data_IF_478434099070
#
_entry.id   IF_478434099070
#
_cell.length_a   1.000
_cell.length_b   1.000
_cell.length_c   1.000
_cell.angle_alpha   90.00
_cell.angle_beta   90.00
_cell.angle_gamma   90.00
#
_symmetry.space_group_name_H-M   'P 1'
#
loop_
_entity.id
_entity.type
_entity.pdbx_description
1 polymer ?
#
# COMPACT_ATOMS: atom_id res chain seq x y z
N UNK A 1 5.65 2.66 15.84
CA UNK A 1 4.34 2.24 15.87
C UNK A 1 4.28 1.15 15.25
N UNK A 2 3.33 0.05 16.19
CA UNK A 2 2.73 -1.23 15.62
C UNK A 2 2.09 -1.26 14.24
N UNK A 3 2.59 -1.78 13.24
CA UNK A 3 1.79 -2.25 12.28
C UNK A 3 1.06 -3.71 11.92
N UNK A 4 0.37 -4.44 10.87
CA UNK A 4 -0.65 -5.15 10.43
C UNK A 4 0.20 -5.39 9.19
N UNK A 5 0.31 -7.15 9.11
CA UNK A 5 1.38 -7.30 8.10
C UNK A 5 0.08 -8.45 7.63
N UNK A 6 -0.23 -7.89 6.38
CA UNK A 6 -1.68 -9.33 5.89
C UNK A 6 -0.91 -10.68 5.01
N UNK A 7 -0.86 -11.89 5.05
CA UNK A 7 -0.45 -12.94 4.51
C UNK A 7 -0.66 -13.00 3.68
N UNK A 8 -1.97 -12.13 2.81
CA UNK A 8 -2.74 -12.85 2.01
C UNK A 8 -2.01 -11.90 0.54
N UNK A 9 -1.70 -10.90 0.90
CA UNK A 9 -1.10 -9.72 0.10
C UNK A 9 0.63 -9.19 0.38
N UNK A 10 0.77 -9.84 1.26
CA UNK A 10 2.79 -9.70 1.57
C UNK A 10 2.51 -8.40 1.93
N UNK A 11 1.90 -7.23 2.28
CA UNK A 11 2.22 -6.07 2.44
C UNK A 11 1.65 -5.88 3.77
N UNK A 12 2.30 -4.49 3.92
CA UNK A 12 2.24 -4.07 5.64
C UNK A 12 1.03 -2.79 5.53
N UNK A 13 0.01 -2.77 6.71
CA UNK A 13 -1.10 -1.99 6.93
C UNK A 13 -0.84 -1.02 8.04
N UNK A 14 -1.09 0.32 8.22
CA UNK A 14 -1.71 0.72 9.15
C UNK A 14 -2.70 0.40 9.93
N UNK A 15 -2.53 0.48 11.75
CA UNK A 15 -4.05 -0.16 12.19
C UNK A 15 -5.18 1.22 11.64
N UNK A 16 -6.40 0.71 11.87
CA UNK A 16 -7.52 1.81 11.14
C UNK A 16 -8.11 2.14 12.59
N UNK A 17 -7.91 1.62 13.44
CA UNK A 17 -8.39 2.35 14.90
C UNK A 17 -7.25 3.11 15.64
N UNK A 18 -7.33 4.54 15.86
CA UNK A 18 -6.69 5.41 16.97
C UNK A 18 -6.12 4.66 17.88
N UNK A 19 -6.36 3.63 18.60
CA UNK A 19 -6.28 3.21 19.92
C UNK A 19 -5.17 2.16 19.81
N UNK A 20 -4.38 1.97 18.79
CA UNK A 20 -3.37 0.87 18.70
C UNK A 20 -2.00 2.08 18.00
N UNK A 21 -2.30 3.19 17.54
CA UNK A 21 -1.58 4.23 17.04
C UNK A 21 -0.40 4.86 18.16
N UNK A 22 -0.23 4.45 19.14
CA UNK A 22 0.73 4.39 20.09
C UNK A 22 1.02 3.34 20.91
N UNK A 23 0.75 1.96 20.24
CA UNK A 23 1.95 1.19 20.46
C UNK A 23 2.75 1.07 20.24
N UNK A 24 4.27 0.47 20.53
CA UNK A 24 5.42 0.72 19.51
C UNK A 24 5.65 -1.28 19.28
N UNK A 25 6.13 -0.68 18.02
CA UNK A 25 6.02 -2.06 17.12
C UNK A 25 6.93 -2.96 17.68
N UNK A 26 8.46 -2.48 18.47
CA UNK A 26 9.39 -2.85 18.62
C UNK A 26 8.93 -4.28 19.96
N UNK A 27 7.60 -4.10 20.18
CA UNK A 27 7.03 -5.45 21.29
C UNK A 27 6.76 -6.18 20.91
N UNK A 28 6.51 -6.14 19.17
CA UNK A 28 6.13 -7.45 18.79
C UNK A 28 7.18 -8.23 17.75
N UNK A 29 8.13 -7.21 17.00
CA UNK A 29 9.28 -8.00 16.51
C UNK A 29 9.40 -7.38 15.26
N UNK A 30 10.14 -7.55 14.12
CA UNK A 30 9.96 -7.40 13.01
C UNK A 30 9.59 -8.98 11.98
N UNK A 31 10.17 -10.21 12.55
CA UNK A 31 9.65 -11.56 12.49
C UNK A 31 8.95 -12.16 12.66
N UNK A 32 8.23 -11.24 13.69
CA UNK A 32 6.96 -12.14 13.86
C UNK A 32 5.97 -13.28 12.65
N UNK A 33 5.32 -12.29 12.25
CA UNK A 33 4.75 -12.64 10.68
C UNK A 33 5.32 -13.89 10.05
N UNK A 34 6.78 -13.53 10.05
CA UNK A 34 7.54 -14.63 9.09
C UNK A 34 7.63 -15.81 9.69
N UNK A 35 7.84 -15.86 11.03
CA UNK A 35 8.15 -17.27 12.07
C UNK A 35 7.05 -17.64 12.14
N UNK A 36 5.90 -17.03 12.39
CA UNK A 36 4.67 -17.76 12.33
C UNK A 36 4.12 -18.75 11.24
N UNK A 37 4.89 -18.45 9.96
CA UNK A 37 4.17 -19.36 9.09
C UNK A 37 5.57 -20.09 8.14
N UNK A 38 6.45 -20.18 9.20
CA UNK A 38 8.01 -21.04 8.84
C UNK A 38 7.32 -22.14 10.08
N UNK A 39 6.44 -22.10 10.88
CA UNK A 39 6.27 -23.11 12.06
C UNK A 39 5.18 -23.82 11.27
N UNK A 40 3.83 -23.07 11.34
CA UNK A 40 2.46 -23.90 10.62
C UNK A 40 2.14 -23.48 9.42
N UNK A 41 2.68 -23.95 8.21
CA UNK A 41 2.76 -23.02 6.80
C UNK A 41 1.51 -23.48 6.21
N UNK A 42 0.67 -24.23 6.72
CA UNK A 42 -0.58 -24.32 6.40
C UNK A 42 -1.59 -23.29 6.38
N UNK A 43 -1.36 -22.48 7.21
CA UNK A 43 -2.03 -20.93 7.64
C UNK A 43 -1.96 -20.38 6.06
N UNK A 44 -1.34 -20.33 5.58
CA UNK A 44 -0.49 -19.02 4.33
C UNK A 44 -1.95 -19.41 3.49
N UNK A 45 -2.01 -17.84 3.11
CA UNK A 45 -3.19 -18.26 2.08
C UNK A 45 -2.73 -18.61 0.59
N UNK A 46 -3.53 -19.17 -0.02
CA UNK A 46 -3.14 -18.56 -1.47
C UNK A 46 -3.23 -16.92 -1.70
N UNK A 47 -2.54 -16.32 -2.75
CA UNK A 47 -2.61 -15.00 -3.59
C UNK A 47 -4.14 -14.86 -3.58
N UNK A 48 -4.32 -13.64 -3.95
CA UNK A 48 -5.35 -13.41 -4.78
C UNK A 48 -5.79 -13.56 -6.35
N UNK A 49 -6.90 -14.06 -6.05
CA UNK A 49 -7.31 -14.39 -7.39
C UNK A 49 -7.32 -13.95 -8.09
N UNK A 50 -7.83 -12.46 -8.41
CA UNK A 50 -7.99 -11.08 -8.49
C UNK A 50 -7.49 -10.13 -8.51
N UNK A 51 -6.75 -9.59 -9.44
CA UNK A 51 -6.01 -8.39 -9.01
C UNK A 51 -7.08 -6.98 -9.74
N UNK A 52 -7.19 -5.60 -9.09
CA UNK A 52 -7.81 -4.41 -9.31
C UNK A 52 -7.49 -4.09 -11.07
N UNK A 53 -8.42 -4.42 -11.84
CA UNK A 53 -7.98 -3.52 -13.44
C UNK A 53 -8.69 -2.35 -12.96
N UNK A 54 -8.33 -1.40 -13.16
CA UNK A 54 -8.68 0.50 -13.66
C UNK A 54 -9.01 0.59 -14.85
N UNK A 55 -10.80 0.89 -14.98
CA UNK A 55 -11.36 1.08 -16.06
C UNK A 55 -11.96 2.41 -15.92
N UNK A 56 -12.26 3.05 -17.51
CA UNK A 56 -12.61 4.46 -17.36
C UNK A 56 -13.93 4.47 -18.84
N UNK A 57 -15.11 4.90 -18.67
CA UNK A 57 -15.55 3.82 -19.50
C UNK A 57 -15.80 2.40 -20.00
N UNK A 58 -15.28 1.76 -19.43
CA UNK A 58 -15.15 0.28 -19.73
C UNK A 58 -13.82 0.08 -20.36
N UNK A 59 -12.99 0.83 -20.96
CA UNK A 59 -11.75 0.97 -21.53
C UNK A 59 -10.49 0.52 -20.12
N UNK A 60 -9.45 -0.11 -20.50
CA UNK A 60 -8.66 -0.47 -19.28
C UNK A 60 -7.60 0.64 -19.75
N UNK A 61 -7.13 1.43 -18.32
CA UNK A 61 -5.93 2.45 -18.87
C UNK A 61 -5.10 1.85 -18.73
N UNK A 62 -4.19 2.27 -19.42
CA UNK A 62 -2.88 1.93 -20.05
C UNK A 62 -1.70 2.27 -19.04
N UNK A 63 -0.70 1.50 -19.00
CA UNK A 63 0.29 1.78 -17.99
C UNK A 63 0.83 3.05 -18.10
N UNK A 64 0.91 3.19 -19.79
CA UNK A 64 1.91 4.71 -19.99
C UNK A 64 0.73 6.11 -19.34
N UNK A 65 0.02 5.88 -19.41
CA UNK A 65 -0.68 6.81 -19.39
C UNK A 65 -0.39 7.65 -17.53
N UNK A 66 -0.09 6.84 -16.57
CA UNK A 66 0.85 7.38 -15.45
C UNK A 66 1.84 7.50 -15.34
N UNK A 67 3.12 7.13 -16.83
CA UNK A 67 3.69 7.73 -16.64
C UNK A 67 3.77 9.68 -16.98
N UNK A 68 2.95 9.56 -18.08
CA UNK A 68 2.61 10.89 -18.89
C UNK A 68 1.94 11.80 -17.80
N UNK A 69 1.17 11.20 -16.87
CA UNK A 69 0.50 11.84 -16.00
C UNK A 69 1.59 12.34 -14.70
N UNK A 70 2.36 11.43 -14.42
CA UNK A 70 3.10 11.70 -13.02
C UNK A 70 4.72 13.27 -13.92
N UNK A 71 5.06 12.75 -15.02
CA UNK A 71 5.54 13.69 -15.70
C UNK A 71 5.05 15.15 -15.53
N UNK A 72 3.86 15.35 -16.16
CA UNK A 72 2.97 16.71 -16.22
C UNK A 72 2.95 17.11 -15.18
N UNK A 73 2.55 16.31 -14.04
CA UNK A 73 2.37 16.89 -12.21
C UNK A 73 4.30 17.56 -11.73
N UNK A 74 5.24 16.90 -12.49
CA UNK A 74 6.33 17.03 -12.05
C UNK A 74 6.88 18.81 -13.16
N UNK A 75 6.51 18.86 -14.33
CA UNK A 75 6.41 20.04 -14.53
C UNK A 75 5.86 21.20 -14.68
N UNK A 76 4.98 21.22 -13.79
CA UNK A 76 3.44 21.91 -13.04
C UNK A 76 4.51 23.34 -12.54
N UNK A 77 4.76 24.03 -13.19
CA UNK A 77 5.08 25.06 -12.10
C UNK A 77 3.84 26.00 -11.96
N UNK A 78 3.32 26.49 -10.44
CA UNK A 78 2.75 27.46 -9.90
C UNK A 78 2.52 28.53 -10.21
N UNK A 79 1.39 28.74 -11.05
CA UNK A 79 1.61 30.02 -11.25
C UNK A 79 2.15 31.08 -10.10
N UNK A 80 3.03 31.95 -10.27
CA UNK A 80 3.32 32.73 -9.19
C UNK A 80 2.58 33.96 -8.32
N UNK A 81 1.65 34.04 -7.65
CA UNK A 81 0.96 34.76 -7.39
C UNK A 81 1.21 36.23 -7.69
N UNK A 82 1.12 36.85 -8.63
CA UNK A 82 1.64 38.44 -7.95
C UNK A 82 0.54 38.98 -7.37
N UNK A 83 0.90 39.35 -5.79
CA UNK A 83 0.26 40.27 -5.23
C UNK A 83 0.25 41.55 -5.77
N UNK A 84 -1.16 41.73 -5.76
CA UNK A 84 -0.91 43.41 -6.10
C UNK A 84 -1.80 44.24 -4.45
#
# INVERSE_FOLDING_TARGET
MVKLYCPKCMDVYTPKSSRHHHTDGAYFGTGFPHMLFMVPPEYRPKRPANQFVPRLYGFKIHPMAYQLQLQAASNFKSPVKTIR
#
